data_IF_188681933922
#
_entry.id   IF_188681933922
#
_cell.length_a   1.000
_cell.length_b   1.000
_cell.length_c   1.000
_cell.angle_alpha   90.00
_cell.angle_beta   90.00
_cell.angle_gamma   90.00
#
_symmetry.space_group_name_H-M   'P 1'
#
loop_
_entity.id
_entity.type
_entity.pdbx_description
1 polymer ?
#
# COMPACT_ATOMS: atom_id res chain seq x y z
N UNK A 1 -17.44 -6.06 3.33
CA UNK A 1 -16.18 -6.82 2.33
C UNK A 1 -16.91 -7.42 1.06
N UNK A 2 -16.90 -6.16 -0.33
CA UNK A 2 -17.68 -6.93 -1.40
C UNK A 2 -16.76 -7.23 -2.34
N UNK A 3 -16.89 -8.50 -2.73
CA UNK A 3 -15.94 -9.07 -3.91
C UNK A 3 -16.64 -9.21 -5.30
N UNK A 4 -15.92 -8.50 -6.43
CA UNK A 4 -16.41 -8.76 -7.58
C UNK A 4 -15.59 -8.94 -8.44
N UNK A 5 -15.91 -10.49 -9.16
CA UNK A 5 -14.93 -10.20 -10.56
C UNK A 5 -16.17 -10.11 -12.25
N UNK A 6 -15.62 -9.01 -12.84
CA UNK A 6 -16.23 -8.09 -13.71
C UNK A 6 -15.56 -8.20 -14.79
N UNK A 7 -15.85 -8.17 -16.08
CA UNK A 7 -15.24 -7.71 -16.97
C UNK A 7 -15.28 -6.30 -17.17
N UNK A 8 -14.42 -5.70 -17.41
CA UNK A 8 -13.98 -3.82 -17.18
C UNK A 8 -13.12 -3.39 -17.45
N UNK A 9 -13.15 -2.15 -17.89
CA UNK A 9 -11.60 -1.55 -17.82
C UNK A 9 -11.68 -0.09 -16.46
N UNK A 10 -10.51 0.17 -16.53
CA UNK A 10 -10.61 0.98 -15.40
C UNK A 10 -9.35 2.22 -15.36
N UNK A 11 -9.83 3.56 -15.39
CA UNK A 11 -8.98 4.45 -15.37
C UNK A 11 -8.89 4.99 -14.00
N UNK A 12 -7.53 5.62 -13.89
CA UNK A 12 -6.88 6.20 -12.59
C UNK A 12 -6.60 7.67 -12.74
N UNK A 13 -7.33 8.86 -12.44
CA UNK A 13 -7.25 10.08 -12.61
C UNK A 13 -6.83 10.95 -11.47
N UNK A 14 -5.35 11.65 -11.35
CA UNK A 14 -5.11 12.00 -10.69
C UNK A 14 -3.81 12.66 -10.49
N UNK A 15 -2.75 12.48 -9.31
CA UNK A 15 -1.65 12.30 -9.30
C UNK A 15 -0.59 12.15 -10.65
N UNK A 16 -0.72 11.14 -11.40
CA UNK A 16 -0.80 10.49 -13.00
C UNK A 16 -2.29 10.25 -13.60
N UNK A 17 -2.01 9.74 -14.65
CA UNK A 17 -3.02 8.92 -15.14
C UNK A 17 -2.87 7.87 -15.65
N UNK A 18 -3.64 6.55 -15.64
CA UNK A 18 -3.42 5.33 -15.71
C UNK A 18 -5.05 4.50 -16.26
N UNK A 19 -4.49 3.57 -17.26
CA UNK A 19 -5.44 2.97 -18.16
C UNK A 19 -5.25 1.61 -17.95
N UNK A 20 -6.29 0.80 -17.87
CA UNK A 20 -6.47 -0.74 -17.73
C UNK A 20 -7.41 -1.11 -18.88
N UNK A 21 -7.09 -1.74 -19.71
CA UNK A 21 -7.85 -2.21 -20.73
C UNK A 21 -9.12 -3.17 -20.41
N UNK A 22 -9.95 -3.52 -21.69
CA UNK A 22 -10.82 -4.62 -21.08
C UNK A 22 -10.44 -5.68 -20.71
N UNK A 23 -10.92 -6.21 -19.58
CA UNK A 23 -10.72 -7.51 -18.78
C UNK A 23 -11.14 -7.99 -17.69
N UNK A 24 -11.31 -9.09 -17.64
CA UNK A 24 -11.94 -9.94 -16.42
C UNK A 24 -10.73 -9.70 -15.13
N UNK A 25 -11.43 -9.14 -13.99
CA UNK A 25 -10.93 -8.66 -13.03
C UNK A 25 -11.12 -8.59 -11.79
N UNK A 26 -10.69 -9.07 -10.65
CA UNK A 26 -11.22 -8.67 -9.34
C UNK A 26 -11.12 -7.69 -8.65
N UNK A 27 -12.27 -7.01 -8.37
CA UNK A 27 -12.55 -6.01 -7.99
C UNK A 27 -12.53 -6.23 -5.95
N UNK A 28 -12.12 -5.75 -5.36
CA UNK A 28 -12.09 -5.86 -3.52
C UNK A 28 -12.13 -4.13 -3.28
N UNK A 29 -13.75 -4.35 -2.90
CA UNK A 29 -14.20 -2.95 -2.23
C UNK A 29 -14.13 -3.27 -0.71
N UNK A 30 -13.46 -2.46 -0.26
CA UNK A 30 -13.33 -2.84 1.18
C UNK A 30 -14.49 -1.96 2.08
N UNK A 31 -14.62 -2.07 3.45
CA UNK A 31 -15.47 -1.24 4.28
C UNK A 31 -14.94 0.09 4.77
N UNK A 32 -13.69 0.72 4.30
CA UNK A 32 -12.93 1.59 4.40
C UNK A 32 -13.25 2.60 2.92
N UNK A 33 -14.00 1.90 1.87
CA UNK A 33 -14.11 2.47 0.68
C UNK A 33 -12.96 2.73 -0.27
N UNK A 34 -11.80 1.76 0.65
CA UNK A 34 -10.85 1.59 -0.92
C UNK A 34 -11.12 0.41 -1.68
N UNK A 35 -10.55 0.60 -2.99
CA UNK A 35 -11.00 -0.63 -3.62
C UNK A 35 -9.96 -0.42 -4.40
N UNK A 36 -9.21 -2.49 -4.50
CA UNK A 36 -8.61 -3.05 -5.15
C UNK A 36 -8.55 -3.37 -6.30
N UNK A 37 -7.98 -3.56 -7.84
CA UNK A 37 -7.68 -4.13 -9.07
C UNK A 37 -7.01 -5.34 -9.22
N UNK A 38 -6.98 -6.26 -9.40
CA UNK A 38 -6.36 -7.36 -9.46
C UNK A 38 -6.57 -8.51 -10.68
N UNK A 39 -5.49 -8.78 -11.77
CA UNK A 39 -5.58 -9.73 -12.40
C UNK A 39 -4.97 -11.12 -11.89
N UNK A 40 -5.30 -12.06 -12.38
CA UNK A 40 -4.82 -13.42 -12.26
C UNK A 40 -3.08 -13.44 -12.28
N UNK A 41 -2.58 -12.81 -13.13
CA UNK A 41 -0.99 -12.22 -13.05
C UNK A 41 -0.75 -11.09 -12.86
N UNK A 42 0.99 -10.45 -12.73
CA UNK A 42 1.32 -9.61 -12.93
C UNK A 42 1.93 -9.37 -11.20
N UNK A 43 1.77 -9.68 -10.31
CA UNK A 43 2.26 -9.81 -8.82
C UNK A 43 1.19 -10.15 -8.12
N UNK A 44 1.49 -9.91 -6.54
CA UNK A 44 0.91 -10.11 -5.37
C UNK A 44 0.61 -8.80 -4.92
N UNK A 45 0.97 -8.05 -5.77
CA UNK A 45 0.12 -6.67 -5.53
C UNK A 45 -1.02 -6.04 -6.08
N UNK A 46 -1.97 -5.18 -6.17
CA UNK A 46 -3.00 -4.85 -7.10
C UNK A 46 -2.66 -4.19 -8.18
N UNK A 47 -3.42 -4.20 -9.45
CA UNK A 47 -2.63 -3.74 -10.79
C UNK A 47 -2.73 -1.91 -10.49
N UNK A 48 -4.00 -1.68 -9.90
CA UNK A 48 -4.31 -0.21 -9.73
C UNK A 48 -5.44 -0.25 -8.06
N UNK A 49 -5.27 0.77 -7.14
CA UNK A 49 -5.76 0.82 -5.81
C UNK A 49 -6.20 2.39 -6.05
N UNK A 50 -7.06 2.58 -5.18
CA UNK A 50 -7.34 3.88 -4.12
C UNK A 50 -7.64 3.25 -2.30
N UNK A 51 -6.29 4.09 -1.83
CA UNK A 51 -6.37 3.95 -0.14
C UNK A 51 -7.47 4.85 0.39
N UNK A 52 -7.72 4.51 1.27
CA UNK A 52 -8.76 5.26 2.08
C UNK A 52 -8.46 6.47 2.77
N UNK A 53 -8.97 7.68 2.89
CA UNK A 53 -10.41 8.22 2.86
C UNK A 53 -11.36 7.55 1.24
N UNK A 54 -11.96 6.77 1.25
CA UNK A 54 -12.84 7.33 -0.31
C UNK A 54 -14.17 7.06 -0.17
N UNK A 55 -14.97 7.44 -1.23
CA UNK A 55 -16.42 6.84 -1.27
C UNK A 55 -16.51 6.40 -2.75
N UNK A 56 -17.10 5.43 -2.37
CA UNK A 56 -17.50 4.83 -3.91
C UNK A 56 -19.18 5.31 -4.12
N UNK A 57 -19.43 6.20 -5.41
CA UNK A 57 -20.69 6.30 -6.46
C UNK A 57 -20.21 5.13 -7.27
N UNK A 58 -21.97 4.54 -7.43
CA UNK A 58 -22.38 3.44 -8.49
C UNK A 58 -23.16 4.35 -9.57
N UNK A 59 -22.81 4.55 -10.55
CA UNK A 59 -23.18 5.66 -11.57
C UNK A 59 -24.21 4.81 -12.73
N UNK A 60 -24.99 5.48 -13.49
CA UNK A 60 -25.69 4.46 -14.64
C UNK A 60 -24.54 4.94 -15.58
N UNK A 61 -24.16 4.14 -16.80
CA UNK A 61 -23.32 4.64 -17.49
C UNK A 61 -23.98 5.79 -18.27
N UNK A 62 -23.69 7.05 -19.05
CA UNK A 62 -23.80 7.57 -20.11
C UNK A 62 -23.98 7.00 -21.46
N UNK A 63 -25.00 7.64 -22.52
CA UNK A 63 -25.17 6.95 -23.34
C UNK A 63 -23.96 7.02 -24.57
N UNK A 64 -22.97 7.32 -24.63
CA UNK A 64 -21.54 6.70 -25.17
C UNK A 64 -21.04 5.47 -24.90
N UNK A 65 -20.75 5.25 -23.05
CA UNK A 65 -20.69 3.85 -22.71
C UNK A 65 -21.55 3.26 -23.06
N UNK A 66 -22.96 2.98 -22.66
CA UNK A 66 -23.74 2.20 -22.98
C UNK A 66 -23.57 1.49 -24.44
N UNK A 67 -23.53 2.54 -25.33
CA UNK A 67 -23.06 1.81 -26.65
C UNK A 67 -22.32 1.61 -26.52
N UNK A 68 -21.00 1.44 -26.45
CA UNK A 68 -19.77 0.26 -26.05
C UNK A 68 -20.12 -0.83 -25.08
N UNK A 69 -21.54 -1.10 -24.69
CA UNK A 69 -21.69 -2.29 -23.88
C UNK A 69 -21.16 -1.78 -22.51
N UNK A 70 -21.22 -0.72 -21.84
CA UNK A 70 -20.81 -0.91 -20.43
C UNK A 70 -22.35 -1.16 -19.41
N UNK A 71 -22.72 -1.61 -18.11
CA UNK A 71 -24.00 -1.66 -17.98
C UNK A 71 -23.97 -1.04 -16.51
N UNK A 72 -22.78 -0.72 -16.14
CA UNK A 72 -22.87 -0.28 -14.49
C UNK A 72 -21.16 1.04 -14.88
N UNK A 73 -21.20 1.76 -13.84
CA UNK A 73 -19.95 2.98 -13.67
C UNK A 73 -19.43 2.47 -12.00
N UNK A 74 -18.46 2.60 -11.64
CA UNK A 74 -18.22 3.12 -10.04
C UNK A 74 -17.32 3.83 -10.04
N UNK A 75 -17.33 4.98 -9.85
CA UNK A 75 -16.60 6.31 -9.24
C UNK A 75 -15.75 6.05 -7.76
N UNK A 76 -14.90 5.34 -7.58
CA UNK A 76 -14.24 5.62 -6.22
C UNK A 76 -12.98 6.89 -5.88
N UNK A 77 -13.29 7.73 -5.20
CA UNK A 77 -12.81 9.28 -5.01
C UNK A 77 -12.39 9.29 -3.45
N UNK A 78 -10.84 9.71 -3.96
CA UNK A 78 -10.25 9.65 -2.25
C UNK A 78 -10.48 11.09 -1.71
N UNK A 79 -10.93 11.70 -0.94
CA UNK A 79 -11.69 12.38 -0.12
C UNK A 79 -10.80 13.65 0.05
N UNK A 80 -9.70 13.38 0.17
CA UNK A 80 -8.63 14.94 0.39
C UNK A 80 -7.98 14.72 -1.27
N UNK A 81 -7.66 14.11 -1.97
CA UNK A 81 -6.71 14.36 -3.20
C UNK A 81 -7.45 14.83 -4.73
N UNK A 82 -9.06 14.39 -4.18
CA UNK A 82 -10.07 14.31 -5.11
C UNK A 82 -9.18 13.41 -6.21
N UNK A 83 -8.10 12.36 -6.17
CA UNK A 83 -7.88 11.61 -7.01
C UNK A 83 -9.34 10.36 -7.46
N UNK A 84 -9.39 9.66 -8.56
CA UNK A 84 -10.60 8.84 -9.28
C UNK A 84 -9.94 7.29 -9.56
N UNK A 85 -10.62 6.57 -9.14
CA UNK A 85 -11.09 5.40 -9.98
C UNK A 85 -12.27 5.26 -10.82
N UNK A 86 -12.18 5.38 -12.03
CA UNK A 86 -13.53 4.98 -12.80
C UNK A 86 -13.24 3.76 -13.23
N UNK A 87 -14.58 2.52 -12.75
CA UNK A 87 -14.55 1.04 -13.52
C UNK A 87 -15.57 1.13 -14.23
N UNK A 88 -15.67 0.56 -15.70
CA UNK A 88 -16.30 0.32 -16.07
C UNK A 88 -16.70 -0.69 -16.45
N UNK A 89 -18.04 -1.14 -15.77
CA UNK A 89 -18.19 -2.96 -15.93
C UNK A 89 -19.07 -3.43 -16.92
N UNK A 90 -18.68 -3.83 -17.46
CA UNK A 90 -19.37 -4.56 -19.17
C UNK A 90 -19.92 -5.76 -18.43
N UNK A 91 -19.50 -6.65 -17.75
CA UNK A 91 -20.04 -7.74 -17.23
C UNK A 91 -19.82 -7.91 -15.70
N UNK A 92 -20.96 -8.71 -15.16
CA UNK A 92 -20.44 -9.01 -13.82
C UNK A 92 -20.98 -10.61 -13.52
N UNK A 93 -19.62 -11.14 -13.81
CA UNK A 93 -19.14 -12.52 -13.44
C UNK A 93 -19.85 -13.00 -11.73
N UNK A 94 -19.43 -12.79 -11.03
CA UNK A 94 -19.69 -12.99 -9.59
C UNK A 94 -19.57 -11.37 -9.13
N UNK A 95 -20.80 -11.54 -7.70
CA UNK A 95 -21.05 -10.56 -6.42
C UNK A 95 -21.18 -10.74 -5.37
N UNK A 96 -19.80 -10.62 -4.18
CA UNK A 96 -20.33 -11.37 -3.31
C UNK A 96 -20.07 -10.42 -1.98
N UNK A 97 -20.80 -10.28 -0.47
CA UNK A 97 -20.68 -9.48 0.35
C UNK A 97 -20.18 -9.98 1.22
N UNK A 98 -19.43 -10.09 1.83
CA UNK A 98 -18.93 -10.46 3.43
C UNK A 98 -18.56 -9.21 4.44
N UNK A 99 -18.90 -9.92 5.99
CA UNK A 99 -18.92 -8.96 7.24
C UNK A 99 -17.23 -9.76 7.49
N UNK A 100 -16.33 -8.89 7.98
CA UNK A 100 -15.10 -9.51 8.40
C UNK A 100 -15.06 -9.81 9.72
N UNK A 101 -15.84 -8.78 10.38
CA UNK A 101 -15.75 -8.30 11.47
C UNK A 101 -14.90 -7.17 12.37
N UNK A 102 -14.08 -7.29 13.60
CA UNK A 102 -13.32 -6.77 13.97
C UNK A 102 -11.86 -7.15 13.64
N UNK A 103 -10.87 -6.31 13.03
CA UNK A 103 -9.48 -7.07 12.99
C UNK A 103 -9.01 -7.13 14.09
N UNK A 104 -8.25 -8.01 14.50
CA UNK A 104 -6.89 -8.01 15.58
C UNK A 104 -5.76 -7.38 15.45
N UNK A 105 -5.42 -6.58 14.53
CA UNK A 105 -4.37 -6.40 13.76
C UNK A 105 -3.20 -7.04 13.61
N UNK A 106 -2.41 -7.02 12.78
CA UNK A 106 -0.71 -7.73 12.30
C UNK A 106 0.03 -7.33 13.48
N UNK A 107 -0.22 -8.46 14.07
CA UNK A 107 1.03 -8.63 15.17
C UNK A 107 2.57 -9.12 14.12
N UNK A 108 3.98 -8.24 14.06
CA UNK A 108 4.39 -8.48 13.52
C UNK A 108 5.80 -8.56 14.08
N UNK A 109 6.90 -9.82 14.15
CA UNK A 109 7.92 -9.96 15.34
C UNK A 109 9.15 -10.08 14.22
N UNK A 110 10.04 -9.50 14.88
CA UNK A 110 11.50 -9.53 14.01
C UNK A 110 11.44 -8.16 12.79
N UNK A 111 10.77 -7.57 13.20
CA UNK A 111 10.70 -5.95 12.09
C UNK A 111 12.43 -5.10 12.71
N UNK A 112 12.39 -4.51 11.28
CA UNK A 112 13.87 -3.74 11.66
C UNK A 112 14.32 -2.85 12.86
N UNK A 113 12.89 -2.54 13.49
CA UNK A 113 12.87 -2.06 14.79
C UNK A 113 13.30 -3.30 15.65
N UNK A 114 13.28 -4.33 15.97
CA UNK A 114 13.28 -5.00 17.05
C UNK A 114 15.12 -5.49 16.86
N UNK A 115 16.01 -5.41 15.20
CA UNK A 115 16.90 -5.60 14.80
C UNK A 115 17.99 -4.84 15.93
N UNK A 116 17.04 -3.47 15.15
CA UNK A 116 17.92 -2.03 15.98
C UNK A 116 18.10 -2.56 17.48
N UNK A 117 16.63 -2.55 18.39
CA UNK A 117 17.19 -2.77 19.70
C UNK A 117 18.05 -3.64 20.18
N UNK A 118 17.46 -4.84 19.40
CA UNK A 118 18.64 -5.85 19.65
C UNK A 118 20.57 -5.73 19.42
N UNK A 119 20.66 -4.93 18.80
CA UNK A 119 21.85 -4.19 18.04
C UNK A 119 22.60 -3.29 19.06
N UNK A 120 21.43 -1.99 19.23
CA UNK A 120 22.03 -1.34 20.58
C UNK A 120 21.92 -1.90 21.61
N UNK A 121 21.74 -3.02 21.91
CA UNK A 121 21.97 -3.60 23.27
C UNK A 121 23.16 -4.12 23.77
N UNK A 122 23.84 -4.53 22.26
CA UNK A 122 25.25 -5.61 22.34
C UNK A 122 25.99 -4.93 21.00
N UNK A 123 26.31 -3.47 21.17
CA UNK A 123 26.88 -2.82 20.37
C UNK A 123 28.40 -3.45 20.08
N UNK A 124 29.20 -4.00 21.09
CA UNK A 124 30.54 -4.47 21.00
C UNK A 124 30.21 -5.69 19.83
N UNK A 125 29.04 -6.35 19.36
CA UNK A 125 29.02 -7.11 17.97
C UNK A 125 29.56 -6.39 17.03
N UNK A 126 29.40 -5.18 16.50
CA UNK A 126 29.41 -4.36 15.90
C UNK A 126 31.40 -3.87 15.91
N UNK A 127 31.74 -3.86 17.13
CA UNK A 127 32.96 -3.36 16.58
C UNK A 127 33.63 -3.12 18.22
N UNK A 128 34.68 -3.70 18.51
CA UNK A 128 35.29 -3.17 20.33
C UNK A 128 35.24 -1.80 20.56
N UNK A 129 34.87 -1.65 22.03
CA UNK A 129 34.94 -0.51 22.90
C UNK A 129 33.67 0.46 22.51
N UNK A 130 32.86 0.14 21.22
CA UNK A 130 31.93 1.25 21.15
C UNK A 130 30.51 1.54 22.00
N UNK A 131 30.68 2.77 21.83
CA UNK A 131 29.19 2.83 22.76
C UNK A 131 28.12 3.38 22.03
N UNK A 132 27.04 3.26 22.24
CA UNK A 132 25.60 4.04 21.78
C UNK A 132 25.50 4.87 22.35
N UNK A 133 25.53 5.81 21.84
CA UNK A 133 24.97 7.77 21.80
C UNK A 133 23.30 7.68 22.09
N UNK A 134 23.17 7.13 20.35
CA UNK A 134 21.61 7.39 20.87
C UNK A 134 20.78 6.37 19.58
N UNK A 135 19.62 5.36 19.19
CA UNK A 135 19.08 5.35 18.89
C UNK A 135 18.11 6.35 17.47
N UNK A 136 17.73 5.98 16.79
CA UNK A 136 17.38 7.18 15.67
C UNK A 136 17.55 8.41 16.27
N UNK A 137 18.80 8.45 15.86
CA UNK A 137 19.47 9.82 15.81
C UNK A 137 18.96 10.68 15.15
N UNK A 138 18.49 12.13 15.52
CA UNK A 138 17.82 13.07 14.46
C UNK A 138 19.00 13.58 13.90
N UNK A 139 18.89 13.74 12.45
CA UNK A 139 19.61 15.11 11.54
C UNK A 139 18.97 15.70 11.17
N UNK A 140 19.51 16.50 9.87
CA UNK A 140 18.93 17.87 8.92
C UNK A 140 17.64 16.77 7.73
N UNK A 141 18.37 15.59 7.33
CA UNK A 141 17.49 15.14 6.30
C UNK A 141 17.20 13.41 6.83
N UNK A 142 17.50 13.33 7.87
CA UNK A 142 16.34 11.72 8.88
C UNK A 142 17.17 11.54 9.64
N UNK A 143 16.52 10.43 10.60
CA UNK A 143 17.18 9.77 11.39
C UNK A 143 18.44 9.03 10.94
N UNK A 144 19.33 8.47 11.78
CA UNK A 144 20.51 7.56 11.52
C UNK A 144 19.86 6.69 12.41
N UNK A 145 19.68 5.47 12.28
CA UNK A 145 19.25 4.21 12.95
C UNK A 145 20.17 3.52 14.30
N UNK A 146 21.31 3.75 14.29
CA UNK A 146 22.04 3.94 15.51
C UNK A 146 23.54 4.87 15.29
N UNK A 147 23.51 5.90 16.22
CA UNK A 147 25.16 6.24 16.25
C UNK A 147 25.44 6.14 17.88
N UNK A 148 26.65 5.36 17.40
CA UNK A 148 28.02 5.56 17.97
C UNK A 148 28.95 5.99 18.11
N UNK A 149 29.73 6.07 19.79
CA UNK A 149 31.43 6.96 19.61
C UNK A 149 32.25 5.93 19.64
N UNK A 150 33.14 5.75 19.32
CA UNK A 150 34.34 5.36 18.63
C UNK A 150 35.13 5.61 20.56
N UNK A 151 35.78 5.12 20.64
CA UNK A 151 37.30 5.01 21.69
C UNK A 151 38.12 6.33 22.01
N UNK A 152 38.10 6.93 20.22
CA UNK A 152 38.93 7.51 19.67
C UNK A 152 38.46 9.02 20.09
N UNK A 153 37.14 9.04 20.10
CA UNK A 153 35.87 10.16 20.38
C UNK A 153 35.30 10.96 18.75
N UNK A 154 35.62 9.66 18.02
CA UNK A 154 34.77 9.48 16.63
C UNK A 154 33.43 9.07 16.67
N UNK A 155 32.68 9.35 15.90
CA UNK A 155 31.39 8.86 15.21
C UNK A 155 31.02 7.79 14.68
N UNK A 156 30.17 6.89 14.78
CA UNK A 156 30.13 5.86 13.45
C UNK A 156 28.72 5.59 13.20
N UNK A 157 27.73 6.12 12.33
CA UNK A 157 26.89 5.50 12.09
C UNK A 157 26.55 4.59 11.31
N UNK A 158 25.77 3.57 12.09
CA UNK A 158 24.88 2.85 11.33
C UNK A 158 23.81 2.41 11.10
N UNK A 159 23.24 1.96 9.91
CA UNK A 159 22.15 1.80 9.08
C UNK A 159 21.86 0.02 9.40
N UNK A 160 20.46 -0.27 9.61
CA UNK A 160 19.98 -1.71 10.21
C UNK A 160 19.36 -1.92 8.83
N UNK A 161 19.35 -2.92 8.38
CA UNK A 161 18.41 -3.47 7.68
C UNK A 161 17.67 -5.39 7.99
N UNK A 162 16.63 -5.45 7.67
CA UNK A 162 16.94 -6.75 7.98
C UNK A 162 16.85 -7.59 6.84
N UNK A 163 16.44 -7.31 5.63
CA UNK A 163 17.43 -7.67 4.41
C UNK A 163 18.31 -7.59 3.95
N UNK A 164 19.28 -7.84 3.70
CA UNK A 164 20.78 -7.20 2.83
C UNK A 164 20.28 -7.68 1.21
N UNK A 165 19.38 -6.35 0.49
CA UNK A 165 19.24 -6.28 -0.68
C UNK A 165 19.65 -4.75 -0.91
N UNK A 166 20.93 -4.58 -0.94
CA UNK A 166 21.88 -3.05 -1.19
C UNK A 166 22.00 -3.47 -2.68
#
# INVERSE_FOLDING_TARGET
>A
MRLVIARCTVDYTGRLNAHLALATRLLVHKGDGSLLVHSDGGSYKPLNWMSPPCSLVVEEPDAEAADVGVIEQWRVTHAKTGDALLVRIYEVVHDSSHELGIDPGLVKDGVEADLQRLLAEQVDVIGDGLSLVRREYPTAIGPVDLLLRNPDGGTIAVEVKRRGDI
#
